data_IF_460128755675
#
_entry.id   IF_460128755675
#
_cell.length_a   1.000
_cell.length_b   1.000
_cell.length_c   1.000
_cell.angle_alpha   90.00
_cell.angle_beta   90.00
_cell.angle_gamma   90.00
#
_symmetry.space_group_name_H-M   'P 1'
#
loop_
_entity.id
_entity.type
_entity.pdbx_description
1 polymer ?
#
# COMPACT_ATOMS: atom_id res chain seq x y z
N UNK A 1 25.83 -21.79 6.37
CA UNK A 1 24.48 -22.07 5.29
C UNK A 1 23.86 -21.10 4.83
N UNK A 2 23.49 -20.54 3.86
CA UNK A 2 22.81 -19.27 3.13
C UNK A 2 21.69 -19.32 4.18
N UNK A 3 21.54 -17.59 4.11
CA UNK A 3 20.11 -17.30 4.90
C UNK A 3 19.26 -18.35 3.55
N UNK A 4 18.17 -17.97 4.48
CA UNK A 4 16.54 -18.79 3.91
C UNK A 4 16.52 -17.66 2.54
N UNK A 5 15.93 -18.15 1.17
CA UNK A 5 15.07 -17.31 0.29
C UNK A 5 13.81 -17.58 1.02
N UNK A 6 13.29 -15.95 0.84
CA UNK A 6 11.47 -16.30 1.40
C UNK A 6 10.42 -16.39 0.31
N UNK A 7 11.32 -16.12 -1.06
CA UNK A 7 11.04 -15.41 -2.04
C UNK A 7 10.54 -17.04 -3.43
N UNK A 8 11.29 -17.99 -3.31
CA UNK A 8 11.38 -19.04 -3.93
C UNK A 8 10.13 -19.44 -4.57
N UNK A 9 9.13 -19.75 -3.89
CA UNK A 9 7.65 -20.13 -4.50
C UNK A 9 7.26 -19.04 -5.60
N UNK A 10 7.45 -17.44 -5.70
CA UNK A 10 7.27 -16.35 -5.81
C UNK A 10 7.78 -15.82 -7.49
N UNK A 11 9.21 -16.31 -7.55
CA UNK A 11 10.01 -16.25 -8.30
C UNK A 11 10.23 -16.60 -9.88
N UNK A 12 9.26 -17.39 -9.85
CA UNK A 12 9.16 -18.45 -11.73
C UNK A 12 7.73 -17.60 -11.86
N UNK A 13 7.32 -16.64 -11.46
CA UNK A 13 5.97 -15.81 -12.03
C UNK A 13 6.45 -14.87 -11.83
N UNK A 14 7.29 -14.27 -11.15
CA UNK A 14 7.73 -12.44 -10.95
C UNK A 14 8.94 -12.95 -10.22
N UNK A 15 9.84 -12.86 -11.13
CA UNK A 15 11.05 -12.41 -10.54
C UNK A 15 11.58 -11.25 -9.94
N UNK A 16 12.34 -11.30 -8.72
CA UNK A 16 12.79 -10.19 -7.92
C UNK A 16 13.19 -9.13 -8.52
N UNK A 17 13.80 -9.34 -9.70
CA UNK A 17 14.63 -8.34 -10.10
C UNK A 17 13.82 -7.61 -11.15
N UNK A 18 12.90 -7.85 -11.67
CA UNK A 18 11.17 -7.04 -11.81
C UNK A 18 10.95 -6.58 -10.61
N UNK A 19 10.52 -6.79 -9.32
CA UNK A 19 9.64 -6.40 -8.30
C UNK A 19 10.15 -5.41 -7.53
N UNK A 20 11.83 -5.98 -7.05
CA UNK A 20 12.23 -4.97 -5.95
C UNK A 20 12.58 -3.33 -6.58
N UNK A 21 12.70 -3.27 -7.59
CA UNK A 21 13.06 -2.00 -8.29
C UNK A 21 11.58 -0.67 -7.95
N UNK A 22 10.77 -0.98 -8.41
CA UNK A 22 9.33 -1.11 -8.28
C UNK A 22 9.16 -0.42 -6.90
N UNK A 23 8.65 0.98 -6.68
CA UNK A 23 8.31 2.06 -5.87
C UNK A 23 6.73 1.83 -5.62
N UNK A 24 6.06 1.70 -4.35
CA UNK A 24 4.41 2.22 -4.43
C UNK A 24 4.28 2.62 -3.72
N UNK A 25 3.40 3.83 -4.22
CA UNK A 25 2.74 4.38 -2.96
C UNK A 25 1.44 3.79 -3.03
N UNK A 26 1.13 3.59 -1.38
CA UNK A 26 -0.02 2.85 -0.68
C UNK A 26 -0.76 4.18 0.26
N UNK A 27 -2.34 4.74 -0.49
CA UNK A 27 -2.90 5.39 0.54
C UNK A 27 -3.98 5.16 1.27
N UNK A 28 -3.56 4.96 2.63
CA UNK A 28 -4.51 4.41 3.21
C UNK A 28 -4.04 3.19 3.98
N UNK A 29 -3.92 3.06 5.22
CA UNK A 29 -3.73 2.51 5.75
C UNK A 29 -4.70 1.44 6.53
N UNK A 30 -6.28 1.20 6.26
CA UNK A 30 -6.83 0.55 6.63
C UNK A 30 -7.33 -1.08 6.28
N UNK A 31 -8.35 -1.14 6.35
CA UNK A 31 -8.75 -3.12 5.98
C UNK A 31 -7.82 -3.30 4.40
N UNK A 32 -7.67 -2.33 3.69
CA UNK A 32 -7.41 -2.64 2.33
C UNK A 32 -5.83 -2.14 2.42
N UNK A 33 -5.29 -1.44 2.76
CA UNK A 33 -3.93 -0.69 2.87
C UNK A 33 -2.88 -1.98 3.61
N UNK A 34 -3.33 -2.29 5.02
CA UNK A 34 -2.50 -3.30 5.52
C UNK A 34 -2.10 -4.82 5.05
N UNK A 35 -3.03 -5.20 4.44
CA UNK A 35 -2.90 -6.65 3.84
C UNK A 35 -2.53 -6.46 2.56
N UNK A 36 -2.76 -5.39 1.58
CA UNK A 36 -2.07 -4.90 0.46
C UNK A 36 -0.49 -4.92 0.89
N UNK A 37 -0.24 -3.96 2.09
CA UNK A 37 1.15 -3.45 2.04
C UNK A 37 2.16 -4.91 2.61
N UNK A 38 1.76 -5.90 3.20
CA UNK A 38 1.82 -7.26 3.66
C UNK A 38 2.37 -8.12 2.70
N UNK A 39 1.32 -7.97 1.80
CA UNK A 39 1.53 -8.92 0.62
C UNK A 39 2.67 -8.34 -0.46
N UNK A 40 2.23 -7.13 -0.74
CA UNK A 40 3.50 -6.78 -1.57
C UNK A 40 5.17 -6.81 -0.85
N UNK A 41 5.17 -6.70 0.13
CA UNK A 41 6.49 -6.59 1.09
C UNK A 41 7.07 -8.20 1.05
N UNK A 42 5.94 -8.94 0.80
CA UNK A 42 6.25 -9.97 1.02
C UNK A 42 6.40 -11.02 -0.43
N UNK A 43 6.20 -10.55 -1.43
CA UNK A 43 5.96 -10.59 -2.87
C UNK A 43 7.74 -9.86 -3.32
N UNK A 44 8.28 -9.39 -2.39
CA UNK A 44 9.56 -8.46 -2.77
C UNK A 44 9.57 -7.04 -3.29
N UNK A 45 8.83 -6.90 -3.28
CA UNK A 45 8.85 -5.07 -3.00
C UNK A 45 9.46 -4.64 -2.19
N UNK A 46 10.78 -3.90 -2.57
CA UNK A 46 11.71 -3.61 -1.26
C UNK A 46 11.41 -2.17 -1.03
N UNK A 47 10.40 -0.87 -1.66
CA UNK A 47 10.00 0.00 -1.82
C UNK A 47 8.63 0.54 -1.45
N UNK A 48 7.98 0.34 -0.17
CA UNK A 48 6.60 0.82 -0.04
C UNK A 48 7.02 2.81 0.55
N UNK A 49 5.80 3.40 0.11
CA UNK A 49 5.62 4.74 0.81
C UNK A 49 3.95 4.59 1.11
N UNK A 50 4.06 4.94 2.09
CA UNK A 50 2.41 4.20 3.12
C UNK A 50 1.35 5.86 3.59
N UNK A 51 0.49 6.58 3.31
CA UNK A 51 -0.29 7.40 3.92
C UNK A 51 -1.23 7.27 4.57
N UNK A 52 -1.34 7.71 5.94
CA UNK A 52 -2.49 7.57 6.53
C UNK A 52 -2.43 8.88 7.63
N UNK A 53 -3.52 9.54 8.08
CA UNK A 53 -4.04 10.38 8.66
C UNK A 53 -4.43 9.94 9.94
N UNK A 54 -4.69 9.18 10.22
CA UNK A 54 -5.56 8.39 11.53
C UNK A 54 -4.85 7.67 12.83
N UNK A 55 -5.34 7.95 13.84
CA UNK A 55 -5.05 6.86 14.56
C UNK A 55 -5.38 5.49 14.68
N UNK A 56 -4.83 4.59 15.46
CA UNK A 56 -5.75 2.80 15.25
C UNK A 56 -6.87 2.87 16.56
N UNK A 57 -7.91 3.15 16.21
CA UNK A 57 -9.04 2.85 17.00
C UNK A 57 -9.64 1.38 17.38
N UNK A 58 -10.19 1.65 18.31
CA UNK A 58 -10.62 -0.15 18.90
C UNK A 58 -11.34 -0.92 17.33
N UNK A 59 -11.72 -0.25 17.14
CA UNK A 59 -13.00 -0.96 15.52
C UNK A 59 -12.23 -1.17 14.60
N UNK A 60 -10.77 -0.98 14.43
CA UNK A 60 -9.85 -0.89 13.48
C UNK A 60 -9.06 -2.56 13.90
N UNK A 61 -9.30 -3.13 15.06
CA UNK A 61 -8.47 -4.49 15.68
C UNK A 61 -9.02 -5.71 14.98
N UNK A 62 -10.36 -5.71 15.06
CA UNK A 62 -11.21 -6.76 14.37
C UNK A 62 -10.93 -6.35 12.45
N UNK A 63 -10.96 -5.87 11.95
CA UNK A 63 -10.84 -5.87 10.57
C UNK A 63 -9.99 -5.36 9.60
N UNK A 64 -8.81 -4.58 10.21
CA UNK A 64 -7.76 -4.18 9.40
C UNK A 64 -6.32 -4.76 10.11
N UNK A 65 -6.27 -5.86 11.30
CA UNK A 65 -5.14 -6.57 11.31
C UNK A 65 -4.46 -5.87 12.33
N UNK A 66 -4.70 -4.94 12.84
CA UNK A 66 -4.23 -4.23 13.88
C UNK A 66 -4.02 -4.96 15.39
N UNK A 67 -3.51 -4.97 15.95
CA UNK A 67 -3.22 -5.58 17.51
C UNK A 67 -3.43 -4.47 18.47
N UNK A 68 -4.29 -5.03 19.76
CA UNK A 68 -5.26 -4.47 21.03
C UNK A 68 -4.21 -3.42 21.17
N UNK A 69 -2.97 -3.83 21.15
CA UNK A 69 -2.24 -3.05 21.78
C UNK A 69 -1.18 -1.89 21.21
N UNK A 70 -1.37 -1.51 20.14
CA UNK A 70 -1.21 -0.18 19.59
C UNK A 70 -2.19 0.59 18.74
N UNK A 71 -3.64 0.36 19.50
CA UNK A 71 -4.73 0.99 19.82
C UNK A 71 -4.65 2.76 20.36
N UNK A 72 -4.70 3.80 19.71
CA UNK A 72 -4.58 4.97 20.00
C UNK A 72 -2.77 5.05 19.70
N UNK A 73 -2.26 4.68 19.05
CA UNK A 73 -1.03 4.76 17.61
C UNK A 73 -1.16 5.65 16.41
N UNK A 74 -0.78 6.62 15.53
CA UNK A 74 -0.95 6.38 14.06
C UNK A 74 -1.01 5.34 13.42
N UNK A 75 -1.58 5.00 12.86
CA UNK A 75 -2.05 4.13 11.90
C UNK A 75 -0.80 3.63 11.12
N UNK A 76 0.10 4.37 10.22
CA UNK A 76 1.21 4.18 9.88
C UNK A 76 2.33 4.16 10.61
N UNK A 77 2.65 4.38 11.54
CA UNK A 77 3.19 3.66 12.74
C UNK A 77 3.14 2.56 13.05
N UNK A 78 2.01 2.00 13.50
CA UNK A 78 1.05 0.44 13.64
C UNK A 78 1.77 -0.15 12.44
N UNK A 79 1.75 0.19 11.40
CA UNK A 79 1.69 -0.63 10.02
C UNK A 79 3.00 -0.98 10.04
N UNK A 80 3.99 0.29 10.18
CA UNK A 80 5.32 0.30 9.84
C UNK A 80 5.91 -0.71 11.03
N UNK A 81 5.80 -0.78 11.93
CA UNK A 81 6.29 -2.20 12.99
C UNK A 81 6.04 -3.35 13.01
N UNK A 82 4.52 -3.50 12.32
CA UNK A 82 4.03 -4.82 11.87
C UNK A 82 4.78 -5.19 10.86
N UNK A 83 4.70 -4.85 9.57
CA UNK A 83 5.37 -4.64 8.15
C UNK A 83 6.95 -5.16 8.40
N UNK A 84 7.59 -4.39 9.92
CA UNK A 84 9.34 -4.46 10.06
C UNK A 84 9.30 -6.26 10.53
N UNK A 85 8.45 -6.62 11.53
CA UNK A 85 8.15 -7.99 12.11
C UNK A 85 7.76 -9.20 11.03
N UNK A 86 7.32 -8.76 10.10
CA UNK A 86 6.94 -9.50 9.17
C UNK A 86 7.90 -9.93 7.80
N UNK A 87 8.70 -8.61 7.19
CA UNK A 87 9.25 -9.01 5.84
C UNK A 87 10.53 -7.32 6.51
N UNK A 88 11.26 -7.81 6.91
CA UNK A 88 12.37 -7.12 7.13
C UNK A 88 12.85 -6.32 6.39
N UNK A 89 13.06 -6.69 5.16
CA UNK A 89 13.66 -6.50 3.68
C UNK A 89 12.99 -5.55 2.86
N UNK A 90 11.92 -5.07 3.44
CA UNK A 90 10.91 -4.60 3.05
C UNK A 90 11.16 -2.43 2.80
N UNK A 91 11.92 -1.74 2.61
CA UNK A 91 11.88 -0.13 3.25
C UNK A 91 10.12 0.37 2.98
N UNK A 92 10.15 1.07 4.24
CA UNK A 92 8.78 1.40 4.03
C UNK A 92 8.44 2.38 4.72
N UNK A 93 8.65 3.74 3.64
CA UNK A 93 8.38 5.32 3.83
C UNK A 93 7.47 5.51 4.59
N UNK A 94 6.77 5.99 5.81
CA UNK A 94 5.65 6.29 6.87
C UNK A 94 5.36 7.71 6.70
N UNK A 95 4.08 8.04 6.12
CA UNK A 95 3.85 9.64 5.70
C UNK A 95 2.70 9.63 7.15
N UNK A 96 2.34 10.31 7.96
CA UNK A 96 1.50 10.06 9.11
C UNK A 96 0.94 11.12 8.77
N UNK A 97 0.28 11.74 7.18
CA UNK A 97 -0.24 12.99 6.99
C UNK A 97 -1.26 12.61 5.73
N UNK A 98 -2.50 13.44 5.62
CA UNK A 98 -3.12 13.02 4.91
C UNK A 98 -2.17 13.79 3.35
N UNK A 99 -2.17 12.23 2.64
CA UNK A 99 -2.08 12.59 0.88
C UNK A 99 -2.15 13.60 0.51
N UNK A 100 -1.40 14.73 0.00
CA UNK A 100 -1.74 15.82 -0.77
C UNK A 100 -1.52 15.53 -2.25
N UNK A 101 -3.20 15.63 -2.63
CA UNK A 101 -3.32 15.20 -4.74
C UNK A 101 -2.88 16.85 -5.20
N UNK A 102 -1.44 16.58 -5.96
CA UNK A 102 -1.69 17.70 -6.84
C UNK A 102 -0.89 16.99 -8.38
N UNK A 103 -0.22 17.46 -9.41
CA UNK A 103 0.03 17.42 -10.49
C UNK A 103 1.03 17.06 -10.26
N UNK A 104 1.57 15.47 -10.82
CA UNK A 104 3.10 15.27 -10.59
C UNK A 104 3.46 14.03 -9.29
N UNK A 105 1.98 14.36 -8.53
CA UNK A 105 2.25 13.88 -7.15
C UNK A 105 2.32 12.04 -7.21
N UNK A 106 2.76 11.73 -8.10
CA UNK A 106 2.87 10.34 -8.48
C UNK A 106 3.69 9.75 -9.02
N UNK A 107 5.08 10.74 -9.82
CA UNK A 107 5.66 10.75 -11.12
C UNK A 107 6.59 9.61 -10.67
N UNK A 108 7.04 9.46 -9.16
CA UNK A 108 8.44 8.47 -8.64
C UNK A 108 7.34 7.52 -8.01
N UNK A 109 6.78 6.70 -7.98
CA UNK A 109 6.02 5.92 -8.15
C UNK A 109 5.64 5.31 -9.30
N UNK A 110 5.86 4.10 -9.20
CA UNK A 110 5.72 2.23 -10.80
C UNK A 110 4.26 2.22 -10.45
N UNK A 111 3.38 2.37 -9.17
CA UNK A 111 2.44 1.73 -8.62
C UNK A 111 2.00 2.47 -7.71
N UNK A 112 0.27 2.76 -7.80
CA UNK A 112 -0.80 3.55 -6.60
C UNK A 112 -1.86 2.74 -6.19
N UNK A 113 -1.64 2.56 -5.42
CA UNK A 113 -2.52 1.61 -4.48
C UNK A 113 -3.82 2.62 -3.55
N UNK A 114 -4.92 2.47 -4.53
CA UNK A 114 -6.09 3.70 -3.70
C UNK A 114 -6.85 2.94 -2.88
N UNK A 115 -6.08 2.77 -1.24
CA UNK A 115 -6.97 1.78 -0.41
C UNK A 115 -7.59 3.18 0.88
N UNK A 116 -8.12 4.22 0.09
CA UNK A 116 -9.20 5.29 0.84
C UNK A 116 -10.49 4.75 1.54
N UNK A 117 -11.36 4.99 2.02
CA UNK A 117 -12.23 4.88 1.81
C UNK A 117 -13.68 6.21 1.54
N UNK A 118 -13.27 7.05 1.88
CA UNK A 118 -13.65 8.36 1.25
C UNK A 118 -13.57 8.26 -0.35
N UNK A 119 -15.21 8.65 -0.98
CA UNK A 119 -15.16 8.50 -2.80
C UNK A 119 -14.38 10.02 -2.98
N UNK A 120 -14.63 11.12 -2.18
CA UNK A 120 -14.02 12.34 -2.26
C UNK A 120 -12.49 12.20 -2.25
N UNK A 121 -12.08 11.55 -1.57
CA UNK A 121 -10.52 11.77 -1.65
C UNK A 121 -10.05 10.41 -2.48
N UNK A 122 -11.38 9.73 -3.02
CA UNK A 122 -10.79 8.67 -3.99
C UNK A 122 -10.57 9.59 -5.47
N UNK A 123 -12.16 10.29 -5.81
CA UNK A 123 -11.65 11.20 -6.89
C UNK A 123 -10.51 12.23 -6.79
N UNK A 124 -9.96 12.82 -5.62
CA UNK A 124 -9.03 13.66 -5.89
C UNK A 124 -7.67 12.59 -6.31
N UNK A 125 -7.27 11.66 -5.70
CA UNK A 125 -5.86 10.39 -6.50
C UNK A 125 -6.52 10.60 -7.66
N UNK A 126 -7.37 10.10 -8.40
CA UNK A 126 -8.18 9.81 -9.71
C UNK A 126 -7.64 11.04 -10.44
N UNK A 127 -7.58 12.41 -10.04
CA UNK A 127 -7.89 13.45 -10.98
C UNK A 127 -6.47 14.25 -11.00
N UNK A 128 -5.16 13.63 -9.68
CA UNK A 128 -3.83 14.08 -9.75
C UNK A 128 -3.15 12.70 -11.17
N UNK A 129 -4.01 11.98 -11.30
CA UNK A 129 -2.56 10.72 -12.47
C UNK A 129 -3.06 11.63 -13.78
N UNK A 130 -1.85 11.72 -13.75
CA UNK A 130 -1.31 11.92 -15.30
C UNK A 130 -1.70 10.87 -16.47
N UNK A 131 -2.70 11.24 -17.88
CA UNK A 131 -2.62 10.54 -18.40
C UNK A 131 -1.47 9.56 -19.39
N UNK A 132 -0.75 10.79 -18.93
CA UNK A 132 0.58 10.20 -19.89
C UNK A 132 1.32 9.32 -19.10
N UNK A 133 1.04 9.42 -17.49
CA UNK A 133 2.40 8.67 -16.60
C UNK A 133 2.25 7.41 -16.65
N UNK A 134 1.40 6.25 -17.22
CA UNK A 134 1.79 4.68 -17.82
C UNK A 134 1.75 4.56 -16.30
N UNK A 135 1.48 4.87 -15.27
CA UNK A 135 1.30 4.28 -14.18
C UNK A 135 0.20 3.28 -13.90
N UNK A 136 0.59 2.15 -12.96
CA UNK A 136 -0.59 1.15 -12.82
C UNK A 136 -0.62 1.93 -11.70
N UNK A 137 -2.34 2.26 -11.76
CA UNK A 137 -2.93 2.57 -10.58
C UNK A 137 -3.75 1.90 -10.33
N UNK A 138 -4.10 0.67 -8.77
CA UNK A 138 -4.83 -0.66 -8.40
C UNK A 138 -5.94 0.71 -7.13
N UNK A 139 -7.20 0.24 -7.64
CA UNK A 139 -8.26 0.92 -7.18
C UNK A 139 -9.10 -0.09 -6.55
N UNK A 140 -8.61 -0.78 -5.10
CA UNK A 140 -9.63 -1.78 -4.27
C UNK A 140 -11.04 -0.89 -3.66
N UNK A 141 -11.91 -1.56 -3.79
CA UNK A 141 -12.83 -0.78 -3.29
C UNK A 141 -13.71 -2.45 -2.60
N UNK A 142 -13.76 -2.34 -0.91
CA UNK A 142 -14.75 -3.30 -0.22
C UNK A 142 -15.68 -2.66 0.54
N UNK A 143 -16.89 -3.78 0.34
CA UNK A 143 -18.04 -3.42 0.73
C UNK A 143 -18.17 -5.18 1.95
N UNK A 144 -19.30 -5.00 2.48
CA UNK A 144 -19.34 -6.07 3.87
C UNK A 144 -18.80 -7.54 2.44
N UNK A 145 -19.68 -7.71 1.78
CA UNK A 145 -19.49 -9.09 1.25
C UNK A 145 -19.11 -9.33 -0.64
N UNK A 146 -18.66 -7.75 -1.13
CA UNK A 146 -17.85 -7.92 -2.30
C UNK A 146 -17.10 -6.69 -2.42
N UNK A 147 -15.90 -7.31 -3.34
CA UNK A 147 -14.35 -6.69 -3.38
C UNK A 147 -14.61 -6.15 -4.89
N UNK A 148 -14.52 -5.32 -5.41
CA UNK A 148 -14.16 -4.89 -6.93
C UNK A 148 -12.66 -4.63 -6.54
N UNK A 149 -11.70 -4.52 -7.72
CA UNK A 149 -10.42 -4.09 -8.33
C UNK A 149 -10.44 -3.43 -9.66
N UNK A 150 -10.65 -1.98 -9.26
CA UNK A 150 -10.04 -1.54 -10.68
C UNK A 150 -8.30 -1.22 -11.07
N UNK A 151 -8.00 -1.56 -11.99
CA UNK A 151 -6.40 -1.74 -12.19
C UNK A 151 -6.00 -1.58 -13.79
N UNK A 152 -5.63 0.14 -14.02
CA UNK A 152 -5.95 0.80 -14.78
C UNK A 152 -4.48 1.33 -15.00
N UNK A 153 -4.37 1.38 -16.61
CA UNK A 153 -2.50 1.93 -16.79
C UNK A 153 -3.40 3.03 -17.66
N UNK A 154 -3.27 4.35 -17.33
CA UNK A 154 -3.72 5.75 -18.07
C UNK A 154 -3.08 5.73 -19.31
N UNK A 155 -3.93 5.87 -20.76
CA UNK A 155 -3.19 5.95 -22.08
C UNK A 155 -4.44 7.16 -22.67
N UNK A 156 -3.86 7.56 -23.48
CA UNK A 156 -3.94 8.89 -23.93
C UNK A 156 -5.26 8.29 -25.12
#
# INVERSE_FOLDING_TARGET
MSEPNPFVRFSDVMPLEKIAPLKIAVIGAGGIGVPACLCLAKMGVSSLHVWDNDDVGAENVGPQMYGKRVVGRPKTLALGQFLKDQADWCDVTLHNDRFVTQEGAFDDFDVVVSAVDSLEVRKEIWQSISPESRKLLVDPRMGAEVLTVYSIIPQE
#
